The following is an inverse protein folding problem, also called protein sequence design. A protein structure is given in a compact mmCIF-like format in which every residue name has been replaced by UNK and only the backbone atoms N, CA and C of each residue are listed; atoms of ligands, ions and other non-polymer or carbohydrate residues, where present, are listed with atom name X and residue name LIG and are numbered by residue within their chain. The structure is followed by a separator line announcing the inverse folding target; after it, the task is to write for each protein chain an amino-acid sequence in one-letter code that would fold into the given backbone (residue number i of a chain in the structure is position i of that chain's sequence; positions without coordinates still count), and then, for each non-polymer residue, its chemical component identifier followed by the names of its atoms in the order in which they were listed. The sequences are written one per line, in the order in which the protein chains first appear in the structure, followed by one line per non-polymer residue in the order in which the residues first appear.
data_IF_041761388031
#
_entry.id   IF_041761388031
#
_cell.length_a   1.000
_cell.length_b   1.000
_cell.length_c   1.000
_cell.angle_alpha   90.00
_cell.angle_beta   90.00
_cell.angle_gamma   90.00
#
_symmetry.space_group_name_H-M   'P 1'
#
loop_
_entity.id
_entity.type
_entity.pdbx_description
1 polymer ?
#
# COMPACT_ATOMS: atom_id res chain seq x y z
N UNK A 1 -7.47 13.72 -4.21
CA UNK A 1 -7.08 13.63 -3.05
C UNK A 1 -5.86 15.34 -3.70
N UNK A 2 -5.88 16.32 -2.76
CA UNK A 2 -4.40 17.13 -2.92
C UNK A 2 -3.82 17.21 -1.34
N UNK A 3 -2.12 17.75 -1.31
CA UNK A 3 -1.62 17.73 0.09
C UNK A 3 -2.33 18.42 0.96
N UNK A 4 -3.07 19.62 0.36
CA UNK A 4 -4.09 20.52 0.68
C UNK A 4 -5.19 19.69 1.83
N UNK A 5 -5.63 18.40 1.00
CA UNK A 5 -6.62 17.85 2.22
C UNK A 5 -5.81 16.80 3.01
N UNK A 6 -5.03 16.07 2.88
CA UNK A 6 -4.11 15.95 4.26
C UNK A 6 -3.62 16.93 5.17
N UNK A 7 -3.40 18.01 4.78
CA UNK A 7 -2.82 19.19 5.71
C UNK A 7 -3.95 19.28 6.87
N UNK A 8 -5.36 19.52 6.23
CA UNK A 8 -6.98 19.63 6.58
C UNK A 8 -7.25 18.45 7.55
N UNK A 9 -6.67 17.23 7.48
CA UNK A 9 -7.13 15.85 7.91
C UNK A 9 -6.31 16.01 8.91
N UNK A 10 -4.85 16.53 9.08
CA UNK A 10 -3.91 16.20 10.18
C UNK A 10 -4.22 17.55 11.53
N UNK A 11 -5.00 19.00 11.35
CA UNK A 11 -5.00 19.02 12.23
C UNK A 11 -6.57 18.86 13.13
N UNK A 12 -7.27 17.73 12.68
CA UNK A 12 -7.98 17.20 13.42
C UNK A 12 -7.52 15.54 14.23
N UNK A 13 -6.23 15.25 13.86
CA UNK A 13 -5.85 14.13 13.82
C UNK A 13 -4.34 14.49 15.00
N UNK A 14 -4.59 13.40 15.72
CA UNK A 14 -3.24 13.70 17.35
C UNK A 14 -2.08 12.70 16.66
N UNK A 15 -2.29 11.62 15.97
CA UNK A 15 -1.00 10.27 15.31
C UNK A 15 -1.70 10.56 14.06
N UNK A 16 -0.70 10.35 13.01
CA UNK A 16 -0.35 10.03 11.32
C UNK A 16 0.18 8.50 11.41
N UNK A 17 -0.27 7.32 11.18
CA UNK A 17 0.14 6.22 10.39
C UNK A 17 -0.11 6.05 9.38
N UNK A 18 1.60 5.73 8.86
CA UNK A 18 1.60 5.51 7.83
C UNK A 18 1.88 4.11 7.29
N UNK A 19 0.60 3.94 6.52
CA UNK A 19 0.94 2.61 5.83
C UNK A 19 1.67 2.37 4.56
N UNK A 20 2.84 1.60 4.86
CA UNK A 20 3.83 0.72 3.33
C UNK A 20 3.83 -0.41 3.18
N UNK A 21 4.12 -0.36 1.80
CA UNK A 21 4.06 -2.03 1.14
C UNK A 21 5.67 -3.05 1.99
N UNK A 22 5.78 -3.29 2.75
CA UNK A 22 6.92 -4.26 2.99
C UNK A 22 7.48 -4.54 1.85
N UNK A 23 7.31 -5.15 0.99
CA UNK A 23 8.25 -5.37 -0.04
C UNK A 23 8.94 -4.32 -0.57
N UNK A 24 8.56 -2.67 -0.36
CA UNK A 24 9.19 -1.70 -1.44
C UNK A 24 9.15 -0.85 -0.36
N UNK A 25 9.50 -0.87 0.94
CA UNK A 25 9.23 0.22 2.20
C UNK A 25 10.03 1.35 1.57
N UNK A 26 11.20 1.80 1.01
CA UNK A 26 11.37 2.93 0.29
C UNK A 26 10.91 3.90 -0.28
N UNK A 27 10.29 2.96 -1.17
CA UNK A 27 9.30 3.68 -2.24
C UNK A 27 8.40 3.94 -1.90
N UNK A 28 7.51 3.11 -1.40
CA UNK A 28 6.31 3.03 -0.44
C UNK A 28 5.99 4.34 0.82
N UNK A 29 7.36 4.72 1.50
CA UNK A 29 7.33 6.06 2.46
C UNK A 29 7.28 7.35 1.80
N UNK A 30 6.31 8.22 2.04
CA UNK A 30 6.51 9.44 2.25
C UNK A 30 7.24 10.64 2.53
N UNK A 31 8.40 10.76 2.06
CA UNK A 31 9.24 11.92 3.02
C UNK A 31 8.24 12.95 3.20
N UNK A 32 7.68 13.45 2.14
CA UNK A 32 7.08 14.61 2.15
C UNK A 32 5.97 14.34 3.63
N UNK A 33 5.31 13.68 3.63
CA UNK A 33 4.10 13.30 4.49
C UNK A 33 4.81 13.41 6.08
N UNK A 34 5.88 12.61 5.96
CA UNK A 34 7.02 12.10 7.49
C UNK A 34 7.82 13.79 7.46
N UNK A 35 7.88 14.72 6.67
CA UNK A 35 8.42 16.17 7.12
C UNK A 35 7.05 16.71 7.43
N UNK A 36 5.90 17.15 6.78
CA UNK A 36 4.99 17.71 7.40
C UNK A 36 4.05 17.02 8.63
N UNK A 37 4.50 15.76 8.66
CA UNK A 37 3.62 15.35 10.57
C UNK A 37 4.48 15.97 11.38
N UNK A 38 5.96 15.91 11.41
CA UNK A 38 7.02 16.24 11.87
C UNK A 38 6.96 17.54 12.66
N UNK A 39 6.97 18.82 11.39
CA UNK A 39 6.90 19.96 11.67
C UNK A 39 5.58 20.88 12.17
N UNK A 40 4.55 20.26 12.14
CA UNK A 40 3.24 19.82 12.91
C UNK A 40 2.96 19.76 14.07
N UNK A 41 4.68 19.06 14.93
CA UNK A 41 4.69 18.39 16.25
C UNK A 41 3.46 17.16 16.10
N UNK A 42 3.36 16.22 15.73
CA UNK A 42 2.00 14.99 15.41
C UNK A 42 3.18 14.17 15.27
N UNK A 43 2.19 13.10 16.45
CA UNK A 43 3.47 11.60 16.26
C UNK A 43 3.09 10.86 15.03
N UNK A 44 3.92 10.15 13.95
CA UNK A 44 3.96 9.57 13.52
C UNK A 44 4.70 8.47 13.54
N UNK A 45 3.43 7.36 13.17
CA UNK A 45 3.82 5.58 13.33
C UNK A 45 3.65 4.74 12.02
N UNK A 46 4.76 3.77 11.71
CA UNK A 46 4.94 3.23 10.44
C UNK A 46 3.78 2.07 10.58
N UNK A 47 2.94 1.62 10.06
CA UNK A 47 2.20 0.26 9.70
C UNK A 47 3.32 -0.50 8.25
N UNK A 48 4.04 -1.40 8.24
CA UNK A 48 4.60 -1.73 7.74
C UNK A 48 4.15 -2.99 7.01
N UNK A 49 2.77 -3.30 5.94
CA UNK A 49 2.20 -3.89 5.41
C UNK A 49 2.44 -4.99 5.05
N UNK A 50 1.78 -6.14 4.97
CA UNK A 50 1.66 -7.31 3.69
C UNK A 50 3.28 -8.56 4.17
N UNK A 51 3.71 -7.70 5.24
CA UNK A 51 4.72 -8.97 5.83
C UNK A 51 4.76 -10.26 5.51
N UNK A 52 3.50 -10.85 5.07
CA UNK A 52 3.47 -12.35 4.83
C UNK A 52 4.38 -12.25 3.34
N UNK A 53 4.49 -11.26 2.41
CA UNK A 53 4.69 -11.70 1.34
C UNK A 53 6.54 -11.31 1.23
N UNK A 54 7.31 -11.30 2.48
CA UNK A 54 8.67 -11.09 2.59
C UNK A 54 8.99 -11.77 3.59
N UNK A 55 10.23 -12.31 3.34
CA UNK A 55 10.84 -13.84 4.14
C UNK A 55 10.72 -12.75 5.79
N UNK A 56 11.17 -13.86 6.88
CA UNK A 56 11.05 -12.87 8.17
C UNK A 56 12.70 -11.96 8.25
N UNK A 57 13.61 -12.57 7.96
CA UNK A 57 14.92 -11.90 7.81
C UNK A 57 14.70 -10.67 7.42
N UNK A 58 14.12 -10.93 6.22
CA UNK A 58 14.31 -9.24 5.03
C UNK A 58 13.38 -8.58 6.05
N UNK A 59 12.12 -8.96 6.58
CA UNK A 59 11.06 -7.78 6.75
C UNK A 59 11.52 -7.37 8.34
N UNK A 60 12.58 -8.24 9.19
CA UNK A 60 13.59 -7.63 10.24
C UNK A 60 14.43 -6.64 10.05
N UNK A 61 14.83 -6.73 8.73
CA UNK A 61 16.15 -5.93 8.51
C UNK A 61 15.63 -4.17 8.19
N UNK A 62 14.42 -5.12 7.43
CA UNK A 62 13.51 -3.43 6.98
C UNK A 62 13.02 -2.44 8.79
N UNK A 63 12.33 -3.58 9.27
CA UNK A 63 11.96 -2.70 10.41
C UNK A 63 13.02 -2.09 11.05
N UNK A 64 14.36 -2.81 11.41
CA UNK A 64 15.49 -2.20 12.08
C UNK A 64 16.18 -0.86 11.62
N UNK A 65 15.89 -0.53 10.36
CA UNK A 65 16.31 0.73 9.59
C UNK A 65 15.45 1.56 9.61
N UNK A 66 14.17 1.11 9.79
CA UNK A 66 13.12 2.26 9.71
C UNK A 66 12.86 2.85 11.08
N UNK A 67 13.24 1.72 12.13
CA UNK A 67 12.83 1.87 13.16
C UNK A 67 13.91 2.89 13.77
N UNK A 68 14.92 3.35 13.35
CA UNK A 68 15.99 4.69 13.68
C UNK A 68 15.17 6.08 13.38
N UNK A 69 14.17 6.17 12.45
CA UNK A 69 13.45 7.40 12.36
C UNK A 69 12.21 7.60 13.05
N UNK A 70 11.57 5.99 12.98
CA UNK A 70 10.05 5.84 13.44
C UNK A 70 9.24 4.78 14.16
N UNK A 71 8.92 4.42 15.01
CA UNK A 71 8.42 3.66 15.67
C UNK A 71 7.19 2.42 13.93
N UNK A 72 8.22 1.53 13.95
CA UNK A 72 7.47 0.52 13.21
C UNK A 72 6.33 -0.46 13.95
N UNK A 73 5.01 -0.57 13.13
CA UNK A 73 4.30 -1.76 13.34
C UNK A 73 4.16 -2.58 12.26
N UNK A 74 4.76 -4.28 12.21
CA UNK A 74 5.10 -5.28 11.06
C UNK A 74 3.10 -5.58 11.02
N UNK A 75 2.50 -5.85 10.00
CA UNK A 75 1.08 -6.12 9.95
C UNK A 75 1.08 -7.05 8.48
N UNK A 76 0.27 -7.59 8.80
CA UNK A 76 -0.41 -8.45 7.40
C UNK A 76 -1.74 -8.26 7.58
N UNK A 77 -2.31 -7.17 7.05
CA UNK A 77 -3.95 -7.03 7.19
C UNK A 77 -4.69 -8.05 6.42
N UNK A 78 -4.23 -8.90 5.85
CA UNK A 78 -5.11 -9.73 4.50
C UNK A 78 -4.57 -11.18 5.32
N UNK A 79 -3.64 -11.51 6.07
CA UNK A 79 -3.70 -12.72 6.79
C UNK A 79 -3.70 -12.44 8.79
N UNK A 80 -4.52 -11.89 8.80
CA UNK A 80 -4.87 -10.82 9.97
C UNK A 80 -3.49 -10.82 11.64
N UNK A 81 -2.09 -10.95 11.04
CA UNK A 81 -0.95 -11.03 11.83
C UNK A 81 -0.58 -9.13 12.33
N UNK A 82 -0.12 -9.07 13.65
CA UNK A 82 0.30 -7.90 13.78
C UNK A 82 -0.88 -7.00 14.09
N UNK A 83 -1.84 -7.02 13.64
CA UNK A 83 -3.36 -6.28 13.74
C UNK A 83 -4.01 -6.18 15.40
N UNK A 84 -3.71 -6.82 16.37
CA UNK A 84 -3.78 -6.55 17.73
C UNK A 84 -2.84 -5.80 18.34
N UNK A 85 -1.52 -6.27 17.86
CA UNK A 85 0.01 -5.19 18.36
C UNK A 85 -0.16 -4.25 17.87
N UNK A 86 -1.06 -3.68 16.13
CA UNK A 86 -1.03 -2.55 15.60
C UNK A 86 -2.06 -1.52 16.97
N UNK A 87 -3.31 -2.17 16.81
CA UNK A 87 -4.70 -1.69 17.94
C UNK A 87 -3.92 -1.49 19.30
N UNK A 88 -3.08 -2.45 19.71
CA UNK A 88 -2.64 -2.05 21.37
C UNK A 88 -1.53 -0.94 21.11
N UNK A 89 -0.49 -0.51 19.87
CA UNK A 89 0.32 0.22 19.84
C UNK A 89 -1.02 2.12 19.82
N UNK A 90 -0.94 1.96 19.04
CA UNK A 90 -2.62 3.16 18.86
C UNK A 90 -2.98 3.55 20.58
N UNK A 91 -3.47 2.76 20.66
CA UNK A 91 -4.18 2.72 22.05
C UNK A 91 -3.39 3.58 23.02
N UNK A 92 -1.71 3.31 22.76
CA UNK A 92 -1.43 4.31 23.83
C UNK A 92 -1.32 5.79 23.59
N UNK A 93 -1.92 5.83 22.80
CA UNK A 93 -1.93 7.38 22.42
C UNK A 93 -3.75 7.77 22.89
N UNK A 94 -4.55 6.80 23.10
CA UNK A 94 -5.80 7.32 23.58
C UNK A 94 -5.62 8.29 24.50
N UNK A 95 -6.75 9.41 24.40
CA UNK A 95 -7.62 9.63 23.61
C UNK A 95 -7.20 10.40 22.53
N UNK A 96 -7.68 9.40 21.51
CA UNK A 96 -6.78 10.16 20.23
C UNK A 96 -7.49 9.74 18.89
N UNK A 97 -7.27 10.77 17.55
CA UNK A 97 -7.41 10.19 16.54
C UNK A 97 -6.35 10.24 15.67
N UNK A 98 -6.40 9.21 14.95
CA UNK A 98 -6.00 8.07 13.92
C UNK A 98 -5.74 9.11 12.57
N UNK A 99 -4.71 9.54 11.98
CA UNK A 99 -5.09 10.03 10.20
C UNK A 99 -4.40 8.50 9.73
N UNK A 100 -4.89 7.65 9.28
CA UNK A 100 -4.72 6.63 8.36
C UNK A 100 -3.91 7.20 7.06
N UNK A 101 -2.93 7.26 6.88
CA UNK A 101 -2.56 7.99 5.46
C UNK A 101 -1.24 6.87 4.64
N UNK A 102 -1.04 6.84 3.30
CA UNK A 102 0.15 6.03 2.71
C UNK A 102 -0.48 6.13 1.43
N UNK A 103 0.30 5.94 0.30
CA UNK A 103 0.17 5.90 -1.38
C UNK A 103 -1.44 4.73 -1.57
N UNK A 104 -1.63 5.17 -2.78
CA UNK A 104 -2.83 3.58 -3.50
C UNK A 104 -1.66 2.26 -2.95
N UNK A 105 -2.95 1.11 -3.38
CA UNK A 105 -2.49 -0.20 -3.11
C UNK A 105 -1.56 -0.80 -1.86
N UNK A 106 -1.07 0.06 -1.06
CA UNK A 106 -0.30 -0.34 0.15
C UNK A 106 -1.00 -1.30 0.99
N UNK A 107 -2.13 -1.47 1.16
CA UNK A 107 -3.38 -2.33 1.93
C UNK A 107 -3.68 -0.93 2.96
N UNK A 108 -3.78 0.50 3.17
CA UNK A 108 -4.51 1.19 3.98
C UNK A 108 -6.21 0.89 4.40
N UNK A 109 -7.16 0.42 2.86
CA UNK A 109 -8.29 0.05 3.49
C UNK A 109 -8.09 -1.65 4.14
N UNK A 110 -7.29 -2.04 3.61
CA UNK A 110 -7.51 -3.45 4.58
C UNK A 110 -6.84 -3.06 6.30
N UNK A 111 -6.33 -2.65 6.40
CA UNK A 111 -5.78 -2.12 7.68
C UNK A 111 -6.99 -1.37 8.42
N UNK A 112 -7.69 -0.18 7.50
CA UNK A 112 -8.60 0.34 8.23
C UNK A 112 -10.13 -0.89 8.39
N UNK A 113 -10.02 -1.62 7.49
CA UNK A 113 -11.28 -2.92 7.82
C UNK A 113 -10.58 -3.61 9.34
N UNK A 114 -9.33 -3.91 9.37
CA UNK A 114 -8.69 -4.95 10.02
C UNK A 114 -9.19 -3.81 11.55
N UNK A 115 -9.09 -2.57 11.46
CA UNK A 115 -8.89 -1.84 12.80
C UNK A 115 -10.68 -2.04 13.60
N UNK A 116 -11.53 -1.22 12.50
CA UNK A 116 -12.90 -1.37 12.63
C UNK A 116 -13.24 -2.55 13.22
N UNK A 117 -12.50 -3.73 12.91
CA UNK A 117 -13.52 -5.38 13.80
C UNK A 117 -14.70 -5.14 13.52
N UNK A 118 -14.98 -6.78 13.98
CA UNK A 118 -16.70 -7.27 13.60
C UNK A 118 -17.45 -7.10 15.10
N UNK A 119 -16.82 -6.43 16.15
CA UNK A 119 -17.25 -6.31 17.17
C UNK A 119 -17.79 -4.96 17.49
N UNK A 120 -17.29 -4.19 16.79
CA UNK A 120 -17.36 -2.45 17.13
C UNK A 120 -18.83 -2.21 17.12
N UNK A 121 -19.16 -2.28 18.30
CA UNK A 121 -20.52 -1.45 19.07
C UNK A 121 -20.39 -0.15 18.24
N UNK A 122 -21.01 0.14 17.73
CA UNK A 122 -21.24 1.70 16.30
C UNK A 122 -20.18 1.88 16.14
N UNK A 123 -19.70 0.99 14.74
CA UNK A 123 -18.93 1.40 13.68
C UNK A 123 -19.78 2.18 12.80
N UNK A 124 -21.04 3.47 13.45
CA UNK A 124 -21.23 4.24 12.43
C UNK A 124 -20.43 5.82 12.76
N UNK A 125 -20.61 6.35 11.43
CA UNK A 125 -19.41 7.41 10.77
C UNK A 125 -19.88 8.63 11.92
N UNK A 126 -18.98 9.21 12.77
CA UNK A 126 -19.22 10.10 13.37
C UNK A 126 -19.99 11.31 12.62
N UNK A 127 -21.47 11.57 13.32
CA UNK A 127 -22.13 12.54 12.74
C UNK A 127 -20.80 13.88 12.35
N UNK A 128 -21.22 14.81 11.14
CA UNK A 128 -19.78 15.61 10.75
C UNK A 128 -20.30 16.76 12.19
N UNK A 129 -18.58 16.91 12.24
CA UNK A 129 -18.56 18.31 13.16
C UNK A 129 -18.20 19.12 12.12
N UNK A 130 -18.49 20.42 12.68
CA UNK A 130 -18.32 21.97 11.67
C UNK A 130 -16.67 22.03 10.92
N UNK A 131 -16.49 22.04 10.21
CA UNK A 131 -14.92 21.67 9.49
C UNK A 131 -14.66 20.33 8.79
N UNK A 132 -15.78 19.33 8.52
CA UNK A 132 -15.80 18.47 8.13
C UNK A 132 -15.42 18.76 6.49
N UNK A 133 -13.89 17.84 5.83
CA UNK A 133 -13.16 18.22 4.58
C UNK A 133 -14.10 17.09 3.78
N UNK A 134 -14.81 16.99 2.96
CA UNK A 134 -15.30 16.79 1.74
C UNK A 134 -14.42 15.06 1.49
N UNK A 135 -14.88 13.73 1.57
CA UNK A 135 -14.19 12.50 1.09
C UNK A 135 -13.20 12.27 2.39
N UNK A 136 -13.35 12.31 3.63
CA UNK A 136 -12.63 12.03 4.99
C UNK A 136 -13.79 11.12 5.48
N UNK A 137 -13.89 10.26 5.83
CA UNK A 137 -14.90 9.70 7.35
C UNK A 137 -14.29 9.39 8.73
N UNK A 138 -14.48 10.26 9.56
CA UNK A 138 -13.98 9.29 10.92
C UNK A 138 -14.92 8.45 11.25
N UNK A 139 -14.00 6.99 11.92
CA UNK A 139 -15.02 6.25 12.22
C UNK A 139 -14.37 5.61 13.92
N UNK A 140 -15.36 5.52 14.76
CA UNK A 140 -14.94 4.95 16.25
C UNK A 140 -14.22 4.00 16.30
N UNK A 141 -13.06 3.64 16.81
CA UNK A 141 -12.56 2.24 16.71
C UNK A 141 -13.02 1.64 17.89
N UNK A 142 -12.98 2.48 19.17
CA UNK A 142 -13.41 2.25 20.44
C UNK A 142 -13.86 3.57 21.90
N UNK A 143 -13.66 3.18 22.93
CA UNK A 143 -13.89 4.33 23.93
C UNK A 143 -12.19 5.20 23.59
N UNK A 144 -12.24 6.59 23.29
CA UNK A 144 -11.04 6.99 23.42
C UNK A 144 -10.42 6.69 21.69
N UNK A 145 -10.61 6.27 21.31
CA UNK A 145 -9.67 5.78 19.85
C UNK A 145 -10.66 6.19 18.45
N UNK A 146 -10.26 6.84 17.70
CA UNK A 146 -10.83 7.09 16.05
C UNK A 146 -9.96 7.43 15.41
N UNK A 147 -10.49 6.77 14.09
CA UNK A 147 -9.31 6.90 12.98
C UNK A 147 -10.39 7.62 11.67
N UNK A 148 -9.43 8.50 10.87
CA UNK A 148 -9.71 8.98 9.98
C UNK A 148 -9.55 8.71 8.78
N UNK A 149 -10.43 8.09 7.89
CA UNK A 149 -9.94 7.08 6.80
C UNK A 149 -10.44 8.37 5.37
N UNK A 150 -9.25 8.25 4.74
CA UNK A 150 -8.62 8.59 3.95
C UNK A 150 -8.61 8.42 2.81
N UNK A 151 -9.39 7.77 1.72
CA UNK A 151 -9.05 7.15 0.32
C UNK A 151 -8.28 7.73 -0.41
N UNK A 152 -7.02 6.87 -0.72
CA UNK A 152 -5.65 7.23 -1.45
C UNK A 152 -5.08 8.83 -1.33
N UNK A 153 -4.55 8.84 -0.29
CA UNK A 153 -4.43 10.27 0.43
C UNK A 153 -3.25 10.62 -0.35
N UNK A 154 -2.24 10.02 -0.67
CA UNK A 154 -0.91 10.54 -0.85
C UNK A 154 -0.79 10.13 -2.38
N UNK A 155 -1.02 11.75 -3.63
CA UNK A 155 -1.25 11.62 -4.89
C UNK A 155 0.23 10.61 -4.70
N UNK A 156 0.13 9.80 -5.63
CA UNK A 156 1.36 8.80 -6.76
C UNK A 156 1.91 9.86 -7.58
N UNK A 157 3.42 9.68 -7.14
CA UNK A 157 4.50 10.40 -7.51
C UNK A 157 5.51 9.36 -8.38
N UNK A 158 6.29 10.00 -9.44
CA UNK A 158 7.18 9.15 -9.83
C UNK A 158 6.73 8.59 -11.45
N UNK A 159 7.32 7.60 -11.66
CA UNK A 159 7.39 7.01 -12.88
C UNK A 159 7.46 5.27 -13.10
N UNK A 160 7.59 4.67 -13.91
CA UNK A 160 7.81 3.21 -14.63
C UNK A 160 7.48 2.52 -13.04
N UNK A 161 8.33 1.73 -12.15
CA UNK A 161 7.85 0.68 -11.43
C UNK A 161 7.59 1.12 -10.29
N UNK A 162 7.95 2.92 -9.87
CA UNK A 162 7.41 3.39 -8.90
C UNK A 162 5.81 3.66 -8.88
N UNK A 163 5.85 4.23 -10.02
CA UNK A 163 4.31 4.25 -9.85
C UNK A 163 3.52 3.11 -10.12
N UNK A 164 3.69 2.00 -10.58
CA UNK A 164 3.44 0.75 -10.12
C UNK A 164 3.30 0.80 -8.88
N UNK A 165 4.29 0.65 -7.88
CA UNK A 165 4.19 0.29 -6.92
C UNK A 165 3.13 1.36 -5.89
N UNK A 166 3.55 2.35 -6.04
CA UNK A 166 2.33 3.77 -5.62
C UNK A 166 0.72 3.79 -5.90
N UNK A 167 0.93 2.90 -7.12
CA UNK A 167 -0.19 2.41 -7.37
C UNK A 167 -1.01 4.07 -8.09
N UNK A 168 0.01 4.68 -9.24
CA UNK A 168 0.11 5.71 -10.24
C UNK A 168 -1.48 5.50 -11.30
N UNK A 169 -1.42 6.69 -12.29
CA UNK A 169 -2.36 6.22 -12.91
C UNK A 169 -1.70 6.52 -14.56
N UNK A 170 -1.33 5.62 -15.12
CA UNK A 170 0.01 5.50 -16.28
C UNK A 170 -1.03 4.10 -17.03
N UNK A 171 -0.29 4.60 -18.35
CA UNK A 171 -0.70 3.29 -19.22
C UNK A 171 -0.32 2.22 -18.78
N UNK A 172 -1.34 1.73 -18.47
CA UNK A 172 -1.53 -0.12 -18.20
C UNK A 172 -0.24 -1.23 -18.64
N UNK A 173 -0.30 -0.83 -20.13
CA UNK A 173 0.90 -1.85 -20.66
C UNK A 173 2.43 -1.82 -20.19
N UNK A 174 2.74 -0.15 -20.49
CA UNK A 174 3.56 0.89 -19.88
C UNK A 174 3.95 0.31 -18.25
N UNK A 175 2.92 0.08 -17.59
CA UNK A 175 2.92 -0.20 -15.89
C UNK A 175 3.27 -1.39 -15.75
N UNK A 176 2.73 -2.33 -16.58
CA UNK A 176 2.86 -4.04 -16.49
C UNK A 176 4.25 -3.92 -17.15
N UNK A 177 4.73 -3.72 -18.40
CA UNK A 177 6.06 -3.27 -18.86
C UNK A 177 6.97 -3.52 -17.86
N UNK A 178 7.10 -2.22 -17.36
CA UNK A 178 7.85 -1.87 -16.13
C UNK A 178 7.75 -2.87 -14.99
N UNK A 179 7.27 -3.27 -14.85
CA UNK A 179 7.15 -4.55 -13.75
C UNK A 179 7.53 -5.45 -13.64
N UNK A 180 7.61 -5.95 -14.70
CA UNK A 180 8.02 -7.19 -15.91
C UNK A 180 9.35 -7.23 -15.49
N UNK A 181 9.76 -6.39 -16.59
CA UNK A 181 11.44 -5.85 -16.45
C UNK A 181 12.08 -5.64 -14.93
N UNK A 182 11.43 -4.93 -13.89
CA UNK A 182 11.57 -4.71 -12.81
C UNK A 182 11.94 -6.48 -11.82
N UNK A 183 10.72 -7.54 -12.01
CA UNK A 183 10.52 -8.30 -11.94
C UNK A 183 11.75 -9.35 -12.30
N UNK A 184 12.14 -9.51 -13.62
CA UNK A 184 12.99 -10.53 -13.83
C UNK A 184 14.04 -9.74 -13.48
N UNK A 185 14.64 -8.79 -13.40
CA UNK A 185 15.88 -8.09 -12.55
C UNK A 185 15.65 -8.79 -11.39
N UNK A 186 15.04 -8.85 -10.32
CA UNK A 186 14.96 -8.64 -8.93
C UNK A 186 14.81 -10.35 -8.71
N UNK A 187 13.74 -10.86 -9.27
CA UNK A 187 13.96 -12.61 -8.80
C UNK A 187 13.86 -13.06 -10.38
N UNK A 188 14.68 -13.76 -10.74
CA UNK A 188 15.12 -14.12 -12.10
C UNK A 188 13.75 -15.75 -12.24
N UNK A 189 13.12 -15.46 -13.75
CA UNK A 189 12.39 -17.17 -13.46
C UNK A 189 10.89 -16.67 -12.78
N UNK A 190 10.41 -15.95 -12.15
CA UNK A 190 9.68 -15.52 -11.42
C UNK A 190 8.22 -15.83 -11.97
N UNK A 191 8.26 -14.82 -13.23
CA UNK A 191 6.95 -14.29 -14.36
C UNK A 191 6.80 -15.80 -15.17
N UNK A 192 8.20 -16.34 -15.52
CA UNK A 192 7.98 -17.83 -16.15
C UNK A 192 7.87 -18.75 -15.11
N UNK A 193 7.99 -18.91 -14.24
CA UNK A 193 7.06 -20.25 -13.20
C UNK A 193 5.51 -19.86 -13.26
N UNK A 194 4.92 -18.28 -12.81
CA UNK A 194 3.86 -17.88 -12.45
C UNK A 194 3.05 -17.72 -13.49
N UNK A 195 3.48 -18.01 -15.26
CA UNK A 195 2.36 -17.38 -16.79
C UNK A 195 3.16 -18.53 -17.27
N UNK A 196 3.85 -19.23 -17.30
CA UNK A 196 4.31 -20.35 -17.99
C UNK A 196 5.02 -19.97 -19.73
N UNK A 197 5.92 -18.82 -19.61
CA UNK A 197 6.37 -17.98 -20.71
C UNK A 197 7.95 -19.18 -20.66
N UNK A 198 8.47 -18.59 -21.76
CA UNK A 198 9.56 -19.34 -22.18
C UNK A 198 10.82 -17.91 -22.07
N UNK A 199 10.13 -16.73 -22.19
CA UNK A 199 10.75 -15.51 -21.69
C UNK A 199 10.72 -14.56 -20.85
N UNK A 200 10.96 -13.67 -20.17
CA UNK A 200 10.21 -13.18 -19.07
C UNK A 200 10.15 -11.70 -19.43
N UNK A 201 9.95 -11.58 -20.66
CA UNK A 201 10.12 -9.69 -22.01
C UNK A 201 8.22 -9.65 -21.48
N UNK A 202 8.28 -8.18 -21.72
CA UNK A 202 6.91 -7.69 -22.14
C UNK A 202 6.00 -8.10 -22.24
N UNK A 203 6.69 -8.69 -23.76
CA UNK A 203 5.52 -8.86 -24.87
C UNK A 203 5.57 -10.58 -24.42
N UNK A 204 6.64 -11.29 -24.51
CA UNK A 204 5.77 -12.81 -23.90
C UNK A 204 4.70 -13.17 -23.29
N UNK A 205 5.05 -12.33 -21.89
CA UNK A 205 4.30 -12.47 -20.83
C UNK A 205 2.95 -11.90 -20.98
N UNK A 206 2.88 -10.94 -21.66
CA UNK A 206 1.28 -10.07 -21.96
C UNK A 206 0.87 -11.17 -22.38
N UNK A 207 1.33 -11.27 -23.70
CA UNK A 207 0.79 -12.45 -24.68
C UNK A 207 -0.05 -14.10 -23.95
N UNK A 208 0.77 -14.75 -23.23
CA UNK A 208 0.81 -15.48 -22.54
C UNK A 208 -0.60 -15.34 -21.92
N UNK A 209 -0.59 -14.38 -20.77
CA UNK A 209 -1.61 -13.43 -20.22
C UNK A 209 -2.72 -13.33 -21.22
N UNK A 210 -2.87 -12.96 -21.79
CA UNK A 210 -3.67 -12.61 -22.77
C UNK A 210 -4.60 -13.55 -23.80
N UNK A 211 -3.67 -14.76 -24.02
CA UNK A 211 -3.91 -15.73 -24.88
C UNK A 211 -4.83 -17.01 -24.26
N UNK A 212 -3.68 -17.26 -22.70
CA UNK A 212 -4.73 -18.09 -22.03
C UNK A 212 -6.11 -17.55 -21.77
N UNK A 213 -6.33 -16.01 -20.97
CA UNK A 213 -7.66 -15.88 -21.01
C UNK A 213 -8.54 -15.55 -21.88
N UNK A 214 -8.40 -16.19 -23.00
CA UNK A 214 -9.39 -15.26 -24.30
C UNK A 214 -8.94 -14.12 -24.70
N UNK A 215 -8.13 -13.02 -24.27
CA UNK A 215 -8.31 -11.77 -24.53
C UNK A 215 -7.86 -10.80 -26.19
N UNK A 216 -9.02 -11.18 -26.91
CA UNK A 216 -8.68 -11.10 -27.98
C UNK A 216 -9.65 -9.48 -28.80
N UNK A 217 -9.29 -9.28 -29.61
CA UNK A 217 -10.13 -7.91 -30.00
C UNK A 217 -10.83 -8.50 -31.12
N UNK A 218 -12.51 -8.49 -30.90
CA UNK A 218 -13.52 -9.16 -31.58
C UNK A 218 -13.60 -8.78 -33.25
N UNK A 219 -12.75 -7.60 -33.53
CA UNK A 219 -12.58 -6.05 -34.58
C UNK A 219 -11.69 -7.03 -35.27
N UNK A 220 -10.43 -7.04 -34.59
CA UNK A 220 -8.88 -7.16 -35.33
C UNK A 220 -8.67 -8.46 -35.23
N UNK A 221 -8.85 -9.44 -34.34
CA UNK A 221 -8.24 -10.97 -34.19
C UNK A 221 -7.50 -10.73 -33.00
N UNK A 222 -6.54 -9.52 -32.84
CA UNK A 222 -5.30 -8.85 -32.05
C UNK A 222 -5.26 -9.43 -30.35
N UNK A 223 -4.06 -9.60 -30.02
CA UNK A 223 -4.60 -9.91 -28.66
C UNK A 223 -4.39 -8.66 -27.59
N UNK A 224 -5.36 -8.46 -26.69
CA UNK A 224 -5.65 -7.48 -26.27
C UNK A 224 -4.58 -7.03 -24.94
N UNK A 225 -3.60 -6.45 -24.89
CA UNK A 225 -2.26 -6.61 -24.00
C UNK A 225 -2.65 -5.84 -22.93
N UNK A 226 -3.86 -4.78 -23.18
CA UNK A 226 -4.57 -3.46 -22.08
C UNK A 226 -5.37 -4.67 -20.93
N UNK A 227 -6.15 -5.73 -21.60
CA UNK A 227 -6.47 -6.37 -20.90
C UNK A 227 -5.89 -7.67 -19.97
N UNK A 228 -4.51 -8.09 -20.09
CA UNK A 228 -3.29 -8.80 -19.55
C UNK A 228 -2.99 -8.00 -18.70
N UNK A 229 -3.00 -6.96 -19.12
CA UNK A 229 -2.07 -5.72 -18.64
C UNK A 229 -2.65 -5.34 -16.94
N UNK A 230 -4.13 -5.13 -16.83
CA UNK A 230 -4.58 -5.73 -15.57
C UNK A 230 -4.81 -6.75 -14.94
N UNK A 231 -4.97 -8.05 -15.47
CA UNK A 231 -4.40 -9.17 -14.87
C UNK A 231 -3.35 -9.35 -13.71
N UNK A 232 -2.30 -8.74 -14.56
CA UNK A 232 -1.04 -8.67 -14.35
C UNK A 232 -0.28 -8.06 -13.04
N UNK A 233 -0.88 -6.46 -13.11
CA UNK A 233 -0.81 -5.87 -12.33
C UNK A 233 -1.50 -6.14 -10.74
N UNK A 234 -3.27 -6.81 -11.09
CA UNK A 234 -3.62 -7.29 -10.09
C UNK A 234 -3.22 -8.34 -9.39
N UNK A 235 -2.58 -8.81 -9.83
CA UNK A 235 -2.09 -9.93 -9.73
C UNK A 235 -0.62 -9.92 -8.81
N UNK A 236 -0.29 -8.88 -8.93
CA UNK A 236 1.14 -7.71 -8.26
C UNK A 236 0.57 -7.37 -6.79
N UNK A 237 -0.79 -6.91 -6.90
CA UNK A 237 -1.57 -5.92 -6.11
C UNK A 237 -2.11 -7.20 -5.07
N UNK A 238 -2.15 -8.19 -5.45
CA UNK A 238 -2.73 -9.12 -4.76
C UNK A 238 -1.41 -10.17 -3.80
N UNK A 239 -0.56 -10.08 -4.99
CA UNK A 239 0.51 -10.92 -3.57
C UNK A 239 0.40 -12.17 -4.05
N UNK A 240 -0.29 -12.23 -5.58
CA UNK A 240 -0.30 -14.23 -6.30
C UNK A 240 1.26 -14.14 -6.62
N UNK A 241 1.57 -12.84 -7.50
CA UNK A 241 2.87 -12.79 -7.76
C UNK A 241 3.99 -11.54 -6.71
N UNK A 242 5.10 -12.33 -6.40
CA UNK A 242 5.26 -11.65 -5.53
C UNK A 242 7.35 -11.43 -5.38
N UNK A 243 7.88 -10.41 -5.17
CA UNK A 243 9.52 -10.07 -5.12
C UNK A 243 9.58 -9.29 -4.53
N UNK A 244 10.98 -8.93 -3.29
CA UNK A 244 10.92 -7.58 -2.84
C UNK A 244 12.18 -6.93 -3.07
N UNK A 245 12.22 -5.84 -2.47
CA UNK A 245 13.97 -5.30 -2.36
C UNK A 245 14.15 -5.74 -0.50
N UNK A 246 15.96 -5.91 -0.87
CA UNK A 246 16.38 -6.42 0.93
C UNK A 246 17.33 -4.90 0.50
N UNK A 247 16.82 -4.96 2.30
CA UNK A 247 18.00 -3.32 2.45
C UNK A 247 19.00 -3.20 2.19
N UNK A 248 20.05 -2.53 1.64
CA UNK A 248 21.78 -2.49 1.26
C UNK A 248 21.61 -2.99 2.44
N UNK A 249 22.89 -3.99 2.95
CA UNK A 249 23.92 -4.14 4.13
C UNK A 249 24.30 -2.79 4.41
N UNK A 250 24.16 -2.24 5.67
CA UNK A 250 24.80 -1.02 6.20
C UNK A 250 25.67 -1.73 6.50
N UNK A 251 27.36 -0.59 5.90
CA UNK A 251 28.55 -1.45 6.56
C UNK A 251 28.94 -1.94 7.62
#
# INVERSE_FOLDING_TARGET
MSWRDIERAMEEADVVLEVIDSRFPDITRSRKLEKMTKERGKNLVIAMNKVDLVPRDVAERWIWRISKEFPVVPVSARKRLGTMRLRRFLKRYSPAVVLIAGFPKVGKSSIINVLKGRHSASTSPVPRSPGYTKGFTKYRIEKGLYIIDSPGIIPPEGSGFEAVVRGGKADLVDMASSLILTASKISPGLLKRAYGVAEESPEEVLSAIARKRGFIFKSTGELNLSEAAKVLLEDFYRGKISFFMIPEKTP
#
